data_IF_209225641146
#
_entry.id   IF_209225641146
#
_cell.length_a   1.000
_cell.length_b   1.000
_cell.length_c   1.000
_cell.angle_alpha   90.00
_cell.angle_beta   90.00
_cell.angle_gamma   90.00
#
_symmetry.space_group_name_H-M   'P 1'
#
loop_
_entity.id
_entity.type
_entity.pdbx_description
1 polymer ?
#
# COMPACT_ATOMS: atom_id res chain seq x y z
N UNK A 1 26.49 38.21 -6.09
CA UNK A 1 27.48 39.13 -5.75
C UNK A 1 28.84 39.31 -5.90
N UNK A 2 29.70 38.63 -6.49
CA UNK A 2 31.00 38.32 -7.17
C UNK A 2 30.84 39.21 -8.04
N UNK A 3 30.15 38.86 -9.37
CA UNK A 3 29.92 39.39 -10.80
C UNK A 3 29.27 40.43 -10.49
N UNK A 4 28.51 41.08 -9.56
CA UNK A 4 28.61 42.31 -10.28
C UNK A 4 28.79 43.54 -9.92
N UNK A 5 30.04 43.57 -9.42
CA UNK A 5 30.94 44.85 -9.53
C UNK A 5 31.27 44.97 -10.68
N UNK A 6 31.93 43.44 -11.71
CA UNK A 6 32.40 43.76 -12.92
C UNK A 6 31.32 43.69 -13.88
N UNK A 7 30.06 43.64 -13.88
CA UNK A 7 28.82 44.14 -14.61
C UNK A 7 28.52 45.47 -14.49
N UNK A 8 28.65 46.26 -13.08
CA UNK A 8 28.44 47.59 -12.49
C UNK A 8 29.30 48.51 -13.98
N UNK A 9 30.53 47.91 -13.20
CA UNK A 9 31.81 48.62 -14.05
C UNK A 9 31.51 48.64 -15.56
N UNK A 10 31.43 48.01 -16.55
CA UNK A 10 30.72 47.66 -17.61
C UNK A 10 29.49 48.40 -18.10
N UNK A 11 28.80 49.05 -17.64
CA UNK A 11 27.40 49.76 -17.49
C UNK A 11 27.60 51.29 -17.58
N UNK A 12 28.48 51.38 -16.25
CA UNK A 12 28.63 52.88 -15.77
C UNK A 12 29.69 53.51 -16.04
N UNK A 13 30.66 54.14 -16.31
CA UNK A 13 31.96 54.11 -16.64
C UNK A 13 32.51 54.98 -15.18
N UNK A 14 31.63 55.31 -14.16
CA UNK A 14 32.20 55.98 -12.60
C UNK A 14 32.37 54.91 -11.83
N UNK A 15 32.32 53.57 -12.28
CA UNK A 15 32.65 52.61 -10.62
C UNK A 15 34.57 52.38 -11.03
N UNK A 16 35.01 52.24 -9.52
CA UNK A 16 36.02 52.14 -9.12
C UNK A 16 36.83 50.69 -9.97
N UNK A 17 38.06 51.08 -10.48
CA UNK A 17 38.91 50.33 -11.22
C UNK A 17 39.42 48.35 -10.33
N UNK A 18 39.02 47.49 -10.78
CA UNK A 18 38.91 46.22 -9.86
C UNK A 18 40.12 45.45 -9.91
N UNK A 19 41.19 45.62 -8.87
CA UNK A 19 42.12 45.30 -8.69
C UNK A 19 42.31 44.06 -8.07
N UNK A 20 42.63 43.08 -8.58
CA UNK A 20 42.46 41.52 -7.75
C UNK A 20 43.80 41.20 -7.67
N UNK A 21 44.37 41.00 -6.40
CA UNK A 21 45.67 40.66 -5.64
C UNK A 21 45.76 39.11 -5.73
N UNK A 22 46.72 38.54 -5.08
CA UNK A 22 47.09 36.64 -5.71
C UNK A 22 46.20 36.48 -4.19
N UNK A 23 46.19 36.75 -3.43
CA UNK A 23 45.11 36.85 -2.11
C UNK A 23 43.74 36.63 -2.32
N UNK A 24 43.09 37.53 -3.31
CA UNK A 24 42.28 37.42 -3.92
C UNK A 24 41.13 36.26 -4.58
N UNK A 25 42.34 36.01 -6.01
CA UNK A 25 42.40 34.91 -6.48
C UNK A 25 42.40 33.57 -6.24
N UNK A 26 43.37 32.84 -5.22
CA UNK A 26 42.75 31.98 -3.89
C UNK A 26 41.58 31.94 -3.28
N UNK A 27 40.99 33.21 -2.91
CA UNK A 27 39.82 33.52 -2.34
C UNK A 27 38.78 33.15 -3.62
N UNK A 28 38.87 33.59 -5.14
CA UNK A 28 37.96 33.09 -5.94
C UNK A 28 37.93 31.87 -6.08
N UNK A 29 39.43 30.99 -6.30
CA UNK A 29 38.71 29.62 -6.47
C UNK A 29 38.47 29.02 -5.02
N UNK A 30 38.24 29.15 -4.18
CA UNK A 30 38.11 28.43 -2.87
C UNK A 30 36.48 28.95 -3.38
N UNK A 31 35.59 29.97 -3.30
CA UNK A 31 34.56 30.30 -4.02
C UNK A 31 33.84 28.89 -4.74
N UNK A 32 34.87 28.82 -5.91
CA UNK A 32 34.35 27.90 -7.08
C UNK A 32 34.26 26.84 -6.57
N UNK A 33 35.32 26.39 -5.47
CA UNK A 33 35.53 24.56 -5.08
C UNK A 33 34.12 24.83 -4.14
N UNK A 34 33.72 25.25 -3.33
CA UNK A 34 32.42 25.36 -2.23
C UNK A 34 31.41 25.25 -2.99
N UNK A 35 31.20 26.18 -3.87
CA UNK A 35 29.71 26.17 -4.58
C UNK A 35 29.43 25.08 -5.47
N UNK A 36 30.84 24.46 -5.90
CA UNK A 36 30.07 23.04 -6.71
C UNK A 36 29.85 22.33 -5.49
N UNK A 37 30.43 22.24 -4.22
CA UNK A 37 29.99 21.29 -3.14
C UNK A 37 28.62 22.20 -2.65
N UNK A 38 28.43 22.60 -2.45
CA UNK A 38 27.01 22.97 -1.98
C UNK A 38 25.98 22.55 -3.22
N UNK A 39 26.04 22.77 -4.63
CA UNK A 39 25.19 22.10 -5.64
C UNK A 39 25.27 20.38 -5.43
N UNK A 40 26.15 19.95 -5.33
CA UNK A 40 26.43 18.64 -4.96
C UNK A 40 25.31 17.99 -3.71
N UNK A 41 25.73 19.56 -2.67
CA UNK A 41 24.94 19.34 -1.49
C UNK A 41 22.99 19.15 -2.03
N UNK A 42 22.40 20.32 -2.61
CA UNK A 42 21.78 20.00 -3.03
C UNK A 42 21.15 18.98 -3.83
N UNK A 43 21.55 18.58 -4.54
CA UNK A 43 21.44 18.06 -5.96
C UNK A 43 21.11 16.50 -4.66
N UNK A 44 22.17 15.75 -3.93
CA UNK A 44 21.93 14.68 -3.04
C UNK A 44 20.80 14.58 -2.09
N UNK A 45 20.30 16.14 -2.01
CA UNK A 45 19.21 15.93 -1.09
C UNK A 45 18.02 16.20 -1.76
N UNK A 46 17.93 16.58 -3.15
CA UNK A 46 16.55 16.66 -4.12
C UNK A 46 16.88 15.01 -5.21
N UNK A 47 17.31 14.25 -5.03
CA UNK A 47 17.47 13.32 -5.93
C UNK A 47 16.67 12.15 -4.90
N UNK A 48 16.46 12.10 -3.93
CA UNK A 48 15.71 11.49 -2.58
C UNK A 48 14.66 11.20 -2.86
N UNK A 49 14.21 10.68 -3.54
CA UNK A 49 12.73 10.69 -3.83
C UNK A 49 11.99 10.02 -2.75
N UNK A 50 11.49 10.90 -2.15
CA UNK A 50 10.75 10.44 -1.46
C UNK A 50 9.83 9.05 -1.74
N UNK A 51 8.96 7.82 -1.10
CA UNK A 51 8.72 7.33 -1.45
C UNK A 51 7.05 7.52 -1.19
N UNK A 52 6.80 8.59 -0.72
CA UNK A 52 5.21 9.13 -0.53
C UNK A 52 5.05 10.31 -0.66
N UNK A 53 4.51 11.14 -1.30
CA UNK A 53 4.57 12.81 -1.51
C UNK A 53 3.22 12.89 0.13
N UNK A 54 3.91 13.10 1.24
CA UNK A 54 2.81 13.39 2.02
C UNK A 54 2.23 15.30 2.11
N UNK A 55 0.65 15.28 2.11
CA UNK A 55 0.25 16.52 1.40
C UNK A 55 0.65 17.27 3.06
N UNK A 56 1.43 16.71 3.73
CA UNK A 56 2.18 17.81 4.56
C UNK A 56 3.81 18.70 4.39
N UNK A 57 3.71 20.02 4.91
CA UNK A 57 4.95 20.32 5.08
C UNK A 57 6.03 20.28 6.00
N UNK A 58 6.80 19.45 5.81
CA UNK A 58 7.90 18.79 6.99
C UNK A 58 8.35 20.00 7.81
N UNK A 59 7.76 20.43 8.74
CA UNK A 59 7.67 21.65 9.98
C UNK A 59 9.58 21.85 9.87
N UNK A 60 10.49 20.75 9.97
CA UNK A 60 12.01 20.93 10.35
C UNK A 60 12.30 21.31 8.82
N UNK A 61 11.92 20.78 8.28
CA UNK A 61 12.59 20.92 6.49
C UNK A 61 12.10 22.56 6.13
N UNK A 62 10.81 23.18 5.98
CA UNK A 62 10.18 24.26 6.44
C UNK A 62 11.38 25.52 7.02
N UNK A 63 11.29 24.92 8.21
CA UNK A 63 12.01 25.98 8.90
C UNK A 63 13.60 26.08 8.63
N UNK A 64 14.15 25.13 8.25
CA UNK A 64 15.24 25.06 7.51
C UNK A 64 15.03 26.05 6.08
N UNK A 65 14.79 26.16 5.68
CA UNK A 65 14.19 26.52 4.09
C UNK A 65 14.33 28.27 4.66
N UNK A 66 13.57 28.64 5.17
CA UNK A 66 12.91 30.16 5.99
C UNK A 66 14.34 30.53 6.99
N UNK A 67 15.59 29.75 7.72
CA UNK A 67 16.43 30.11 8.49
C UNK A 67 17.45 30.72 7.10
N UNK A 68 18.01 29.57 6.00
CA UNK A 68 18.79 29.67 5.27
C UNK A 68 18.03 31.29 4.13
N UNK A 69 16.73 31.26 3.80
CA UNK A 69 16.35 32.51 3.32
C UNK A 69 16.77 33.81 4.21
N UNK A 70 16.50 33.51 5.79
CA UNK A 70 16.60 34.51 6.63
C UNK A 70 18.25 34.72 6.34
N UNK A 71 18.92 34.08 6.35
CA UNK A 71 20.35 34.15 6.30
C UNK A 71 21.27 35.21 5.03
N UNK A 72 20.40 34.70 3.88
CA UNK A 72 20.71 34.63 2.77
C UNK A 72 19.86 36.43 2.42
N UNK A 73 18.95 36.82 2.79
CA UNK A 73 18.34 38.12 2.96
C UNK A 73 19.08 39.37 3.64
N UNK A 74 19.75 38.79 5.10
CA UNK A 74 20.52 39.24 5.61
C UNK A 74 21.67 39.81 4.84
N UNK A 75 22.46 38.72 4.23
CA UNK A 75 23.66 38.97 3.81
C UNK A 75 23.63 40.27 2.53
N UNK A 76 22.42 39.81 1.54
CA UNK A 76 21.98 40.49 0.50
C UNK A 76 22.34 41.54 0.59
N UNK A 77 21.55 42.24 1.91
CA UNK A 77 20.89 43.77 2.09
C UNK A 77 22.01 44.24 2.94
N UNK A 78 23.23 44.01 3.24
CA UNK A 78 24.65 44.28 3.94
C UNK A 78 25.44 44.46 2.25
N UNK A 79 25.50 43.48 1.43
CA UNK A 79 25.99 43.73 0.48
C UNK A 79 25.60 44.73 -0.53
N UNK A 80 24.12 45.04 -0.33
CA UNK A 80 23.84 46.32 -1.28
C UNK A 80 24.09 47.34 -0.81
N UNK A 81 23.90 47.46 0.61
CA UNK A 81 24.15 48.54 0.98
C UNK A 81 25.71 49.06 1.22
N UNK A 82 26.68 48.25 1.57
CA UNK A 82 27.99 48.93 1.39
C UNK A 82 28.87 48.79 0.37
N UNK A 83 28.14 47.60 -0.74
CA UNK A 83 28.95 47.74 -1.85
C UNK A 83 27.99 48.40 -3.36
N UNK A 84 26.74 48.50 -3.59
CA UNK A 84 26.09 48.92 -4.43
C UNK A 84 25.54 50.41 -3.67
N UNK A 85 25.22 50.67 -2.50
CA UNK A 85 24.93 52.31 -2.41
C UNK A 85 26.10 53.30 -1.92
N UNK A 86 27.12 52.75 -1.10
CA UNK A 86 28.58 53.33 -0.68
C UNK A 86 29.58 52.99 -1.70
N UNK A 87 29.47 52.50 -2.20
CA UNK A 87 30.70 52.07 -3.05
C UNK A 87 31.97 51.79 -3.38
N UNK A 88 32.27 51.04 -2.01
CA UNK A 88 33.38 50.29 -1.65
C UNK A 88 34.32 50.37 -2.77
N UNK A 89 35.38 50.36 -2.88
CA UNK A 89 36.61 50.20 -3.95
C UNK A 89 37.00 48.66 -3.87
N UNK A 90 37.44 48.70 -2.61
CA UNK A 90 38.06 46.98 -2.45
C UNK A 90 37.31 45.88 -2.97
N UNK A 91 37.90 45.35 -3.69
CA UNK A 91 37.08 44.49 -4.20
C UNK A 91 37.57 42.82 -3.08
N UNK A 92 38.50 43.23 -2.96
CA UNK A 92 39.23 41.74 -1.75
C UNK A 92 38.33 41.73 -0.70
N UNK A 93 37.13 42.54 -0.47
CA UNK A 93 36.30 42.61 0.73
C UNK A 93 35.01 41.83 0.21
N UNK A 94 35.07 42.33 -0.84
CA UNK A 94 34.01 41.90 -1.39
C UNK A 94 33.76 40.12 -1.64
N UNK A 95 35.31 39.87 -2.13
CA UNK A 95 35.19 38.41 -2.22
C UNK A 95 35.46 37.49 -0.62
N UNK A 96 35.92 37.86 0.42
CA UNK A 96 36.04 37.65 1.76
C UNK A 96 34.57 37.90 1.80
N UNK A 97 33.89 38.15 1.61
CA UNK A 97 32.83 38.20 2.27
C UNK A 97 31.44 37.73 1.54
N UNK A 98 31.52 37.59 0.04
CA UNK A 98 31.03 36.57 -0.38
C UNK A 98 31.51 34.92 0.31
N UNK A 99 32.73 35.00 0.57
CA UNK A 99 33.24 33.81 1.15
C UNK A 99 32.13 33.26 2.08
N UNK A 100 32.14 33.92 3.16
CA UNK A 100 31.61 34.15 4.59
C UNK A 100 30.21 33.67 4.49
N UNK A 101 29.28 34.28 3.58
CA UNK A 101 28.21 33.71 3.41
C UNK A 101 27.99 31.89 2.73
N UNK A 102 29.06 31.81 1.86
CA UNK A 102 28.97 30.75 1.14
C UNK A 102 30.02 29.42 2.70
N UNK A 103 30.82 30.17 3.54
CA UNK A 103 30.86 29.18 4.58
C UNK A 103 29.54 29.12 5.51
N UNK A 104 28.99 29.90 5.92
CA UNK A 104 27.71 29.94 6.83
C UNK A 104 26.61 28.79 6.11
N UNK A 105 26.74 29.13 4.25
CA UNK A 105 25.74 28.29 3.89
C UNK A 105 26.15 26.72 3.80
N UNK A 106 27.60 26.41 3.77
CA UNK A 106 28.27 25.03 3.86
C UNK A 106 27.48 24.47 5.45
N UNK A 107 27.81 25.47 6.08
CA UNK A 107 27.66 24.77 7.69
C UNK A 107 26.47 24.48 7.87
N UNK A 108 25.62 25.41 7.34
CA UNK A 108 23.94 25.16 7.62
C UNK A 108 23.48 23.94 7.13
N UNK A 109 23.82 23.26 5.92
CA UNK A 109 23.66 22.41 5.08
C UNK A 109 24.43 21.50 5.81
N UNK A 110 25.71 20.98 6.58
CA UNK A 110 26.57 20.23 7.01
C UNK A 110 25.38 19.83 8.31
N UNK A 111 25.13 20.78 9.49
CA UNK A 111 24.26 21.10 10.16
C UNK A 111 23.21 20.04 9.99
N UNK A 112 22.35 20.40 9.07
CA UNK A 112 21.11 19.94 8.41
C UNK A 112 21.55 18.39 8.41
N UNK A 113 22.53 17.88 7.34
CA UNK A 113 22.69 16.40 7.24
C UNK A 113 23.53 15.73 8.34
N UNK A 114 24.26 16.21 9.42
CA UNK A 114 24.04 15.73 10.78
C UNK A 114 22.43 15.61 11.18
N UNK A 115 21.64 16.61 11.60
CA UNK A 115 20.09 16.55 12.18
C UNK A 115 19.53 15.37 11.38
N UNK A 116 19.63 14.90 10.30
CA UNK A 116 18.92 13.87 9.05
C UNK A 116 19.22 12.81 9.39
N UNK A 117 20.57 12.70 9.34
CA UNK A 117 21.28 11.25 9.87
C UNK A 117 20.84 10.72 11.16
N UNK A 118 21.01 11.66 12.27
CA UNK A 118 20.45 11.34 13.84
C UNK A 118 19.37 10.91 14.16
N UNK A 119 18.16 11.49 12.79
CA UNK A 119 16.67 11.41 12.76
C UNK A 119 16.81 9.44 12.55
N UNK A 120 17.46 8.68 12.71
CA UNK A 120 17.18 7.66 12.48
C UNK A 120 15.77 6.75 12.51
N UNK A 121 15.14 7.07 11.27
CA UNK A 121 13.62 6.81 11.09
C UNK A 121 13.73 5.47 12.48
N UNK A 122 12.36 6.13 13.06
CA UNK A 122 12.57 4.70 14.13
C UNK A 122 11.32 3.71 13.17
N UNK A 123 12.00 2.74 13.36
CA UNK A 123 11.81 0.94 12.09
C UNK A 123 10.41 0.75 13.39
N UNK A 124 9.51 0.84 12.71
CA UNK A 124 8.19 0.44 12.98
C UNK A 124 7.66 -0.47 12.55
N UNK A 125 7.13 -1.86 12.81
CA UNK A 125 6.16 -2.90 12.60
C UNK A 125 5.10 -2.43 12.48
N UNK A 126 4.60 -2.91 11.55
CA UNK A 126 2.93 -2.05 10.88
C UNK A 126 2.25 -3.31 10.85
N UNK A 127 1.70 -4.17 12.19
CA UNK A 127 0.39 -4.69 11.55
C UNK A 127 -0.90 -4.56 11.04
N UNK A 128 -1.18 -4.80 9.50
CA UNK A 128 -2.48 -4.22 9.46
C UNK A 128 -3.36 -5.46 9.56
N UNK A 129 -4.35 -5.44 9.67
CA UNK A 129 -5.64 -6.56 9.88
C UNK A 129 -6.75 -5.85 9.04
N UNK A 130 -7.23 -6.35 7.78
CA UNK A 130 -8.58 -6.59 6.94
C UNK A 130 -9.61 -7.16 8.11
N UNK A 131 -10.74 -6.11 8.21
CA UNK A 131 -12.23 -6.50 8.59
C UNK A 131 -12.96 -6.29 7.46
N UNK A 132 -13.75 -7.31 6.97
CA UNK A 132 -13.87 -8.53 7.49
C UNK A 132 -13.44 -9.81 7.47
N UNK A 133 -12.53 -9.78 6.70
CA UNK A 133 -11.82 -10.92 6.49
C UNK A 133 -10.72 -12.15 7.86
N UNK A 134 -10.22 -10.92 8.90
CA UNK A 134 -9.30 -10.78 9.17
C UNK A 134 -7.88 -11.53 8.69
N UNK A 135 -8.12 -11.30 7.57
CA UNK A 135 -6.12 -11.31 7.17
C UNK A 135 -5.71 -10.22 7.32
N UNK A 136 -4.07 -10.36 8.13
CA UNK A 136 -2.92 -9.69 8.09
C UNK A 136 -1.89 -9.45 7.55
N UNK A 137 -1.27 -8.17 7.57
CA UNK A 137 -0.07 -8.18 7.03
C UNK A 137 0.84 -7.16 7.68
N UNK A 138 2.23 -7.06 7.47
CA UNK A 138 2.53 -6.01 8.44
C UNK A 138 3.50 -4.93 8.06
N UNK A 139 2.72 -4.28 6.03
CA UNK A 139 3.33 -3.78 5.78
C UNK A 139 1.71 -2.49 4.57
N UNK A 140 1.82 -1.61 4.93
CA UNK A 140 0.38 -1.32 3.87
C UNK A 140 1.16 -0.96 2.66
N UNK A 141 2.39 -0.62 2.85
CA UNK A 141 2.55 -0.63 1.17
C UNK A 141 2.54 -1.79 0.43
N UNK A 142 2.49 -3.25 1.01
CA UNK A 142 2.22 -4.46 0.04
C UNK A 142 0.98 -4.13 -0.08
N UNK A 143 -0.22 -3.70 0.95
CA UNK A 143 -1.21 -3.93 0.77
C UNK A 143 -1.83 -4.19 -0.38
N UNK A 144 -1.74 -3.99 -1.75
CA UNK A 144 -1.79 -3.88 -3.22
C UNK A 144 -1.15 -4.89 -3.43
N UNK A 145 0.18 -5.48 -3.24
CA UNK A 145 0.50 -6.61 -3.31
C UNK A 145 1.09 -8.15 -3.11
N UNK A 146 0.24 -7.68 -1.56
CA UNK A 146 0.04 -8.75 -0.68
C UNK A 146 -1.23 -9.49 -0.33
N UNK A 147 -1.99 -8.55 -0.30
CA UNK A 147 -3.75 -9.07 0.33
C UNK A 147 -4.07 -9.48 -1.43
N UNK A 148 -5.46 -10.86 -0.92
CA UNK A 148 -5.94 -10.66 -1.95
C UNK A 148 -7.52 -9.87 -1.84
N UNK A 149 -7.78 -9.95 -3.29
CA UNK A 149 -8.70 -8.79 -3.43
C UNK A 149 -10.02 -9.13 -2.11
N UNK A 150 -10.52 -8.08 -1.44
CA UNK A 150 -11.51 -8.29 -1.21
C UNK A 150 -13.14 -8.58 -1.77
N UNK A 151 -13.89 -9.62 -1.91
CA UNK A 151 -14.74 -10.12 -2.54
C UNK A 151 -16.49 -9.87 -1.71
N UNK A 152 -17.52 -8.50 -1.79
CA UNK A 152 -18.08 -8.29 -0.49
C UNK A 152 -19.35 -8.82 -1.26
N UNK A 153 -19.57 -9.39 -2.00
CA UNK A 153 -20.50 -10.23 -2.33
C UNK A 153 -20.07 -12.09 -2.12
N UNK A 154 -19.70 -12.65 -2.05
CA UNK A 154 -18.93 -13.16 -1.45
C UNK A 154 -19.72 -13.83 0.21
N UNK A 155 -19.00 -12.22 1.01
CA UNK A 155 -18.97 -12.22 2.53
C UNK A 155 -20.76 -11.73 2.60
N UNK A 156 -21.83 -10.87 1.71
CA UNK A 156 -23.12 -10.59 2.03
C UNK A 156 -23.93 -12.05 1.59
N UNK A 157 -23.05 -12.90 0.86
CA UNK A 157 -24.00 -13.82 0.59
C UNK A 157 -24.04 -14.78 1.59
N UNK A 158 -22.54 -15.07 2.59
CA UNK A 158 -22.46 -15.86 3.20
C UNK A 158 -23.30 -15.54 4.66
N UNK A 159 -22.83 -14.03 4.87
CA UNK A 159 -24.44 -13.46 6.25
C UNK A 159 -25.71 -13.49 5.67
N UNK A 160 -25.87 -13.67 4.92
CA UNK A 160 -27.61 -13.83 4.23
C UNK A 160 -27.83 -15.69 4.70
N UNK A 161 -26.90 -16.78 4.09
CA UNK A 161 -27.18 -17.19 4.79
C UNK A 161 -26.92 -18.11 5.69
N UNK A 162 -26.18 -17.44 6.93
CA UNK A 162 -26.21 -17.32 7.93
C UNK A 162 -27.69 -17.23 8.88
N UNK A 163 -28.28 -15.89 8.53
CA UNK A 163 -29.36 -15.36 8.95
C UNK A 163 -30.62 -16.24 8.84
N UNK A 164 -30.41 -16.58 7.43
CA UNK A 164 -31.33 -17.81 7.03
C UNK A 164 -31.44 -18.88 7.76
N UNK A 165 -30.38 -19.27 7.99
CA UNK A 165 -30.28 -20.65 8.69
C UNK A 165 -30.59 -20.53 9.93
N UNK A 166 -29.81 -19.15 10.55
CA UNK A 166 -30.91 -19.05 12.22
C UNK A 166 -32.29 -18.72 12.46
N UNK A 167 -32.95 -18.63 11.20
CA UNK A 167 -33.74 -18.12 10.86
C UNK A 167 -35.14 -19.19 10.69
N UNK A 168 -34.46 -20.06 9.82
CA UNK A 168 -35.01 -21.62 9.23
C UNK A 168 -34.84 -22.94 10.80
N UNK A 169 -33.90 -22.17 11.59
CA UNK A 169 -34.29 -23.19 12.94
C UNK A 169 -35.17 -22.79 13.39
N UNK A 170 -36.23 -24.25 13.59
CA UNK A 170 -37.41 -24.41 13.31
C UNK A 170 -38.20 -23.31 14.85
N UNK A 171 -39.19 -22.86 14.59
CA UNK A 171 -39.52 -22.02 15.83
C UNK A 171 -40.08 -23.11 17.29
N UNK A 172 -40.30 -24.25 17.31
CA UNK A 172 -39.48 -25.15 18.49
C UNK A 172 -38.30 -24.78 19.30
N UNK A 173 -37.47 -24.33 18.50
CA UNK A 173 -36.07 -24.12 19.33
C UNK A 173 -35.95 -22.95 20.01
N UNK A 174 -37.23 -21.84 20.02
CA UNK A 174 -37.50 -21.72 21.58
C UNK A 174 -38.16 -21.90 22.04
N UNK A 175 -37.91 -22.96 22.85
CA UNK A 175 -38.37 -23.71 24.04
C UNK A 175 -39.63 -23.25 24.34
N UNK A 176 -40.67 -23.30 23.76
CA UNK A 176 -41.91 -22.88 24.75
C UNK A 176 -42.74 -24.11 25.51
N UNK A 177 -42.00 -24.46 27.10
CA UNK A 177 -42.12 -25.01 28.49
C UNK A 177 -43.54 -24.83 28.29
N UNK A 178 -44.10 -26.05 28.21
CA UNK A 178 -45.80 -26.72 28.43
C UNK A 178 -45.61 -27.09 29.67
N UNK A 179 -45.93 -26.40 30.50
CA UNK A 179 -46.45 -26.64 31.70
C UNK A 179 -47.52 -28.25 31.79
N UNK A 180 -47.21 -29.18 31.93
CA UNK A 180 -47.70 -30.55 31.54
C UNK A 180 -48.82 -30.80 32.83
N UNK A 181 -48.45 -30.56 34.05
CA UNK A 181 -48.67 -30.66 35.41
C UNK A 181 -49.89 -29.73 36.04
N UNK A 182 -49.80 -28.23 35.48
CA UNK A 182 -50.65 -27.32 35.58
C UNK A 182 -50.91 -26.78 37.70
N UNK A 183 -49.57 -26.56 37.70
CA UNK A 183 -48.86 -26.38 39.05
C UNK A 183 -48.62 -24.83 38.84
N UNK A 184 -49.76 -23.90 39.32
CA UNK A 184 -49.58 -22.30 38.88
C UNK A 184 -47.98 -22.09 39.60
N UNK A 185 -47.50 -21.40 38.85
CA UNK A 185 -46.19 -20.09 38.96
C UNK A 185 -45.45 -20.25 40.29
N UNK A 186 -45.00 -21.24 40.20
CA UNK A 186 -43.52 -21.84 40.85
C UNK A 186 -42.63 -21.71 40.23
N UNK A 187 -41.58 -21.32 40.56
CA UNK A 187 -39.91 -21.30 39.82
C UNK A 187 -39.26 -22.55 39.26
N UNK A 188 -39.28 -22.84 38.12
CA UNK A 188 -38.09 -23.35 37.57
C UNK A 188 -37.31 -23.69 38.43
N UNK A 189 -37.48 -25.76 38.58
CA UNK A 189 -36.33 -25.96 39.42
C UNK A 189 -35.15 -25.89 38.94
N UNK A 190 -33.92 -25.71 40.22
CA UNK A 190 -32.54 -24.92 39.61
C UNK A 190 -31.75 -26.23 38.67
N UNK A 191 -32.20 -27.52 39.07
CA UNK A 191 -31.78 -28.38 38.37
C UNK A 191 -32.36 -28.61 36.66
N UNK A 192 -33.66 -28.37 36.95
CA UNK A 192 -34.06 -28.22 35.20
C UNK A 192 -33.63 -27.09 34.55
N UNK A 193 -33.06 -25.81 34.94
CA UNK A 193 -32.71 -24.53 34.60
C UNK A 193 -31.54 -24.96 34.51
N UNK A 194 -30.45 -25.84 35.59
CA UNK A 194 -29.15 -26.34 34.85
C UNK A 194 -29.28 -27.25 33.83
N UNK A 195 -29.84 -27.95 33.47
CA UNK A 195 -30.40 -28.89 32.55
C UNK A 195 -30.28 -28.38 30.97
N UNK A 196 -31.31 -27.07 31.19
CA UNK A 196 -31.48 -26.43 29.80
C UNK A 196 -30.80 -25.65 28.96
N UNK A 197 -29.99 -24.84 30.43
CA UNK A 197 -28.17 -24.03 30.30
C UNK A 197 -27.78 -25.26 29.63
N UNK A 198 -27.13 -26.24 30.18
CA UNK A 198 -26.31 -27.11 29.33
C UNK A 198 -26.69 -27.87 27.85
N UNK A 199 -27.92 -28.08 28.22
CA UNK A 199 -28.64 -28.70 26.42
C UNK A 199 -28.44 -27.29 25.53
N UNK A 200 -28.31 -25.71 25.70
CA UNK A 200 -28.05 -24.95 25.20
C UNK A 200 -26.61 -24.39 24.91
N UNK A 201 -25.73 -25.24 25.56
CA UNK A 201 -24.52 -24.64 25.89
C UNK A 201 -24.17 -25.70 24.83
N UNK A 202 -23.96 -27.16 24.84
CA UNK A 202 -24.41 -28.12 24.01
C UNK A 202 -24.74 -27.96 22.53
N UNK A 203 -26.08 -27.17 22.33
CA UNK A 203 -26.35 -27.03 21.14
C UNK A 203 -25.62 -25.90 20.56
N UNK A 204 -25.09 -24.88 21.23
CA UNK A 204 -24.40 -24.07 20.57
C UNK A 204 -22.70 -24.57 20.28
N UNK A 205 -22.26 -24.93 21.14
CA UNK A 205 -21.18 -25.71 20.29
C UNK A 205 -21.80 -26.79 19.33
N UNK A 206 -22.67 -27.55 19.47
CA UNK A 206 -22.68 -28.32 17.98
C UNK A 206 -23.01 -27.10 16.78
N UNK A 207 -23.24 -25.91 16.72
CA UNK A 207 -23.43 -24.77 15.41
C UNK A 207 -22.14 -24.56 15.29
N UNK A 208 -21.42 -24.43 16.20
CA UNK A 208 -20.22 -24.06 15.94
C UNK A 208 -18.83 -25.04 14.85
N UNK A 209 -19.68 -26.79 15.00
CA UNK A 209 -19.48 -27.29 14.10
C UNK A 209 -19.88 -27.68 12.42
N UNK A 210 -21.38 -27.23 12.68
CA UNK A 210 -22.17 -27.18 11.76
C UNK A 210 -21.35 -26.01 10.77
N UNK A 211 -20.94 -24.99 11.18
CA UNK A 211 -20.31 -23.92 10.13
C UNK A 211 -18.99 -24.61 10.01
N UNK A 212 -18.28 -25.37 10.37
CA UNK A 212 -16.82 -25.70 9.83
C UNK A 212 -17.51 -26.99 8.74
N UNK A 213 -18.54 -27.47 8.80
CA UNK A 213 -18.85 -28.22 7.65
C UNK A 213 -19.79 -28.09 6.90
N UNK A 214 -20.24 -26.81 6.92
CA UNK A 214 -20.65 -25.87 5.57
C UNK A 214 -19.42 -25.37 4.46
N UNK A 215 -18.18 -24.82 5.07
CA UNK A 215 -17.13 -24.76 4.78
C UNK A 215 -16.67 -25.85 3.99
N UNK A 216 -16.36 -26.74 4.72
CA UNK A 216 -15.73 -28.09 3.81
C UNK A 216 -16.67 -28.65 3.12
N UNK A 217 -18.02 -28.59 3.23
CA UNK A 217 -18.97 -28.68 1.64
C UNK A 217 -18.47 -27.72 0.61
N UNK A 218 -18.93 -26.10 0.87
CA UNK A 218 -18.47 -25.23 0.24
C UNK A 218 -17.26 -25.44 -0.83
N UNK A 219 -15.80 -25.95 -0.20
CA UNK A 219 -14.98 -25.84 -0.54
C UNK A 219 -14.50 -27.29 -1.40
N UNK A 220 -15.44 -28.38 -1.16
CA UNK A 220 -15.93 -29.55 -2.12
C UNK A 220 -16.22 -29.58 -3.11
N UNK A 221 -17.91 -28.30 -3.50
CA UNK A 221 -18.14 -27.47 -4.61
C UNK A 221 -17.75 -26.94 -5.26
N UNK A 222 -16.79 -26.32 -4.31
CA UNK A 222 -16.00 -25.24 -5.29
C UNK A 222 -14.53 -25.96 -6.20
N UNK A 223 -13.72 -26.91 -5.60
CA UNK A 223 -13.11 -27.65 -6.29
C UNK A 223 -13.61 -28.94 -7.10
N UNK A 224 -14.91 -28.93 -6.97
CA UNK A 224 -15.34 -29.95 -8.23
C UNK A 224 -15.18 -28.85 -9.36
N UNK A 225 -16.36 -27.92 -9.34
CA UNK A 225 -16.42 -26.73 -10.00
C UNK A 225 -15.30 -26.44 -10.80
N UNK A 226 -13.99 -25.95 -9.90
CA UNK A 226 -12.71 -25.68 -10.47
C UNK A 226 -12.28 -26.75 -11.56
N UNK A 227 -11.90 -28.27 -11.14
CA UNK A 227 -11.44 -28.74 -12.06
C UNK A 227 -12.17 -29.14 -13.66
N UNK A 228 -13.83 -29.01 -13.20
CA UNK A 228 -14.46 -29.21 -14.30
C UNK A 228 -14.31 -28.24 -15.24
N UNK A 229 -14.00 -26.72 -15.02
CA UNK A 229 -13.87 -25.93 -15.66
C UNK A 229 -12.51 -25.83 -16.47
N UNK A 230 -11.47 -26.57 -15.94
CA UNK A 230 -10.12 -27.06 -16.06
C UNK A 230 -10.20 -28.03 -17.27
N UNK A 231 -10.95 -28.70 -16.97
CA UNK A 231 -10.92 -30.18 -18.12
C UNK A 231 -11.55 -29.66 -19.50
N UNK A 232 -13.07 -29.08 -19.22
CA UNK A 232 -13.36 -28.33 -20.58
C UNK A 232 -13.32 -27.19 -20.80
N UNK A 233 -11.77 -26.81 -20.75
CA UNK A 233 -11.31 -25.54 -21.23
C UNK A 233 -10.16 -26.04 -22.01
N UNK A 234 -9.24 -27.01 -21.66
CA UNK A 234 -8.08 -27.81 -22.14
C UNK A 234 -8.73 -28.55 -23.13
N UNK A 235 -9.85 -28.93 -22.76
CA UNK A 235 -10.72 -29.85 -24.21
C UNK A 235 -11.21 -28.87 -25.20
N UNK A 236 -11.81 -27.39 -24.83
CA UNK A 236 -12.12 -26.58 -25.91
C UNK A 236 -10.79 -25.99 -27.06
N UNK A 237 -9.64 -25.65 -25.80
CA UNK A 237 -8.76 -24.84 -26.54
C UNK A 237 -7.80 -26.03 -27.55
N UNK A 238 -8.11 -27.47 -26.91
CA UNK A 238 -7.50 -28.65 -28.02
C UNK A 238 -7.95 -28.76 -29.11
N UNK A 239 -9.09 -28.79 -28.99
CA UNK A 239 -10.19 -28.98 -30.43
C UNK A 239 -9.83 -27.64 -31.29
N UNK A 240 -9.74 -26.23 -30.76
CA UNK A 240 -9.33 -25.58 -31.46
C UNK A 240 -8.09 -25.07 -32.72
N UNK A 241 -6.90 -25.87 -31.52
CA UNK A 241 -5.77 -25.95 -31.92
C UNK A 241 -5.41 -26.75 -32.91
N UNK A 242 -6.39 -28.21 -32.65
CA UNK A 242 -6.50 -29.28 -34.05
C UNK A 242 -6.90 -28.91 -35.13
N UNK A 243 -8.69 -28.03 -34.61
CA UNK A 243 -9.30 -27.27 -36.12
C UNK A 243 -8.28 -26.67 -37.40
N UNK A 244 -8.16 -25.49 -36.28
CA UNK A 244 -7.04 -24.24 -37.38
C UNK A 244 -6.36 -24.44 -38.04
N UNK A 245 -5.21 -25.45 -37.89
CA UNK A 245 -4.57 -25.89 -39.25
C UNK A 245 -5.16 -27.21 -40.20
N UNK A 246 -6.14 -27.62 -39.85
CA UNK A 246 -6.68 -28.84 -40.46
C UNK A 246 -8.10 -27.98 -41.84
N UNK A 247 -8.37 -26.65 -41.33
CA UNK A 247 -9.55 -26.13 -41.56
C UNK A 247 -9.05 -24.86 -43.00
N UNK A 248 -7.28 -24.75 -42.42
CA UNK A 248 -6.42 -23.95 -43.48
C UNK A 248 -6.70 -24.48 -44.64
N UNK A 249 -6.74 -25.91 -45.32
CA UNK A 249 -5.91 -26.55 -45.94
C UNK A 249 -7.24 -26.30 -47.08
N UNK A 250 -8.31 -26.35 -47.26
CA UNK A 250 -9.62 -26.70 -47.44
C UNK A 250 -10.79 -25.88 -48.12
N UNK A 251 -10.63 -24.57 -47.35
CA UNK A 251 -11.45 -23.75 -48.16
C UNK A 251 -11.34 -22.01 -48.02
N UNK A 252 -9.49 -21.81 -47.55
CA UNK A 252 -9.24 -20.68 -47.94
C UNK A 252 -9.34 -19.39 -47.04
N UNK A 253 -10.47 -19.86 -45.77
CA UNK A 253 -10.55 -19.12 -44.89
C UNK A 253 -10.37 -18.99 -43.45
N UNK A 254 -9.27 -18.71 -43.23
CA UNK A 254 -8.47 -18.51 -41.80
C UNK A 254 -9.46 -17.89 -41.33
N UNK A 255 -9.96 -19.08 -39.79
CA UNK A 255 -10.87 -18.75 -38.94
C UNK A 255 -10.01 -17.76 -38.03
N UNK A 256 -10.91 -16.56 -38.42
CA UNK A 256 -10.92 -15.05 -37.95
C UNK A 256 -10.37 -15.34 -36.31
N UNK A 257 -9.79 -14.90 -35.58
CA UNK A 257 -9.96 -15.10 -33.78
C UNK A 257 -10.55 -14.99 -33.10
N UNK A 258 -11.75 -14.08 -33.62
CA UNK A 258 -13.00 -13.51 -32.67
C UNK A 258 -14.29 -15.03 -33.02
N UNK A 259 -14.02 -15.32 -33.83
CA UNK A 259 -14.89 -17.03 -34.44
C UNK A 259 -14.63 -18.07 -33.88
N UNK A 260 -12.91 -18.66 -33.29
CA UNK A 260 -12.39 -19.10 -32.54
C UNK A 260 -12.89 -18.67 -31.02
N UNK A 261 -12.34 -17.65 -30.62
CA UNK A 261 -13.00 -17.06 -29.01
C UNK A 261 -14.34 -17.26 -29.24
N UNK A 262 -15.35 -17.34 -29.99
CA UNK A 262 -16.73 -17.58 -29.69
C UNK A 262 -17.37 -19.09 -29.42
N UNK A 263 -16.36 -19.94 -30.26
CA UNK A 263 -16.32 -21.76 -30.50
C UNK A 263 -16.57 -22.18 -29.22
N UNK A 264 -14.73 -21.49 -28.67
CA UNK A 264 -14.16 -21.79 -27.13
C UNK A 264 -15.08 -21.30 -26.08
N UNK A 265 -15.55 -19.85 -26.25
CA UNK A 265 -16.40 -19.62 -25.31
C UNK A 265 -17.94 -20.74 -24.94
N UNK A 266 -18.38 -21.22 -26.47
CA UNK A 266 -19.72 -22.12 -26.20
C UNK A 266 -19.29 -23.12 -25.50
N UNK A 267 -17.78 -23.88 -25.86
CA UNK A 267 -18.13 -25.01 -24.76
C UNK A 267 -17.59 -24.57 -23.38
N UNK A 268 -16.98 -23.58 -23.20
CA UNK A 268 -16.58 -23.16 -21.36
C UNK A 268 -17.81 -22.30 -20.92
N UNK A 269 -18.28 -21.87 -21.21
CA UNK A 269 -19.82 -20.57 -20.71
C UNK A 269 -20.29 -21.31 -19.49
N UNK A 270 -20.86 -22.71 -19.59
CA UNK A 270 -21.80 -23.03 -18.37
C UNK A 270 -20.79 -23.66 -17.51
N UNK A 271 -19.68 -24.04 -17.14
CA UNK A 271 -18.30 -24.29 -16.18
C UNK A 271 -17.78 -22.98 -15.42
N UNK A 272 -17.93 -21.97 -16.31
CA UNK A 272 -17.17 -20.89 -16.21
C UNK A 272 -18.18 -20.12 -14.99
N UNK A 273 -19.41 -20.20 -15.66
CA UNK A 273 -20.59 -19.19 -14.70
C UNK A 273 -21.06 -20.31 -13.30
N UNK A 274 -20.87 -21.57 -13.77
CA UNK A 274 -21.26 -21.95 -12.59
C UNK A 274 -19.94 -21.43 -11.42
N UNK A 275 -18.69 -21.62 -12.01
CA UNK A 275 -17.56 -21.32 -11.20
C UNK A 275 -17.84 -20.05 -10.59
N UNK A 276 -17.70 -19.06 -11.53
CA UNK A 276 -18.62 -17.65 -11.09
C UNK A 276 -19.57 -17.29 -10.31
N UNK A 277 -20.14 -18.08 -10.48
CA UNK A 277 -21.24 -18.13 -9.62
C UNK A 277 -21.53 -18.81 -8.04
N UNK A 278 -20.96 -19.46 -8.07
CA UNK A 278 -19.90 -20.22 -6.62
C UNK A 278 -19.15 -19.31 -5.86
N UNK A 279 -17.98 -18.88 -6.29
CA UNK A 279 -17.04 -17.27 -6.24
C UNK A 279 -17.58 -16.18 -5.89
N UNK A 280 -19.04 -16.06 -6.69
CA UNK A 280 -19.93 -14.67 -6.73
C UNK A 280 -19.47 -13.50 -7.01
N UNK A 281 -18.25 -14.04 -8.23
CA UNK A 281 -17.69 -13.71 -9.20
C UNK A 281 -18.11 -12.89 -10.42
N UNK A 282 -19.14 -13.19 -11.00
CA UNK A 282 -20.22 -12.52 -12.13
C UNK A 282 -19.46 -10.91 -11.92
N UNK A 283 -19.80 -10.10 -11.13
CA UNK A 283 -19.62 -8.70 -11.83
C UNK A 283 -18.58 -8.11 -11.92
N UNK A 284 -17.38 -8.84 -11.80
CA UNK A 284 -15.82 -8.93 -12.14
C UNK A 284 -15.40 -8.93 -13.49
N UNK A 285 -16.68 -10.10 -14.10
CA UNK A 285 -15.89 -10.55 -15.41
C UNK A 285 -16.85 -10.43 -16.68
N UNK A 286 -17.40 -9.31 -17.34
CA UNK A 286 -18.02 -9.01 -18.13
C UNK A 286 -17.77 -9.83 -19.40
N UNK A 287 -18.89 -10.22 -19.40
CA UNK A 287 -18.96 -11.24 -20.88
C UNK A 287 -17.77 -10.64 -21.82
N UNK A 288 -18.11 -9.58 -22.26
CA UNK A 288 -17.80 -8.94 -23.53
C UNK A 288 -16.07 -8.91 -23.33
N UNK A 289 -16.13 -8.74 -22.15
CA UNK A 289 -14.25 -8.27 -21.38
C UNK A 289 -13.80 -10.15 -21.50
N UNK A 290 -14.37 -11.30 -21.21
CA UNK A 290 -13.65 -12.48 -21.04
C UNK A 290 -14.20 -12.80 -22.95
N UNK A 291 -14.60 -12.08 -23.43
CA UNK A 291 -14.51 -12.57 -25.22
C UNK A 291 -13.09 -11.94 -25.81
N UNK A 292 -12.95 -10.40 -24.95
CA UNK A 292 -11.92 -10.09 -25.40
C UNK A 292 -10.84 -10.43 -24.88
N UNK A 293 -10.85 -11.15 -23.81
CA UNK A 293 -9.54 -11.72 -23.53
C UNK A 293 -9.60 -12.94 -24.05
N UNK A 294 -10.37 -13.90 -24.45
CA UNK A 294 -9.91 -15.14 -25.04
C UNK A 294 -9.82 -15.21 -26.30
N UNK A 295 -10.34 -14.08 -27.44
CA UNK A 295 -9.53 -13.89 -28.45
C UNK A 295 -7.56 -13.08 -28.57
N UNK A 296 -7.84 -12.53 -27.58
CA UNK A 296 -6.07 -12.33 -27.40
C UNK A 296 -5.86 -13.54 -26.90
N UNK A 297 -5.57 -14.82 -25.98
CA UNK A 297 -5.10 -15.41 -25.77
C UNK A 297 -5.39 -16.51 -27.27
N UNK A 298 -5.83 -16.68 -28.04
CA UNK A 298 -6.09 -17.03 -29.14
C UNK A 298 -4.87 -16.86 -30.19
N UNK A 299 -5.12 -15.38 -30.46
CA UNK A 299 -4.11 -14.63 -31.05
C UNK A 299 -2.64 -14.46 -30.62
N UNK A 300 -2.68 -14.59 -29.25
CA UNK A 300 -1.37 -15.52 -29.20
C UNK A 300 -0.60 -17.37 -28.44
N UNK A 301 -1.64 -17.65 -28.90
CA UNK A 301 -0.93 -18.56 -29.01
C UNK A 301 -1.27 -19.08 -27.53
N UNK A 302 -2.11 -18.74 -26.30
CA UNK A 302 -1.84 -18.85 -25.17
C UNK A 302 -2.33 -20.29 -24.39
N UNK A 303 -2.11 -20.90 -23.65
CA UNK A 303 -2.73 -22.36 -23.32
C UNK A 303 -4.22 -21.76 -22.21
N UNK A 304 -5.08 -22.75 -22.35
CA UNK A 304 -6.01 -22.66 -21.23
C UNK A 304 -5.90 -22.22 -19.76
N UNK A 305 -4.56 -23.14 -19.29
CA UNK A 305 -3.97 -22.28 -17.79
C UNK A 305 -4.27 -21.06 -17.61
N UNK A 306 -3.03 -20.52 -18.93
CA UNK A 306 -3.17 -18.93 -18.72
C UNK A 306 -4.65 -18.32 -19.43
N UNK A 307 -5.51 -18.59 -19.55
CA UNK A 307 -6.82 -17.95 -19.57
C UNK A 307 -7.27 -18.04 -18.44
N UNK A 308 -7.52 -19.31 -17.51
CA UNK A 308 -8.29 -19.22 -16.32
C UNK A 308 -7.50 -18.84 -15.48
N UNK A 309 -5.87 -18.32 -15.12
CA UNK A 309 -5.60 -17.82 -14.31
C UNK A 309 -5.93 -16.57 -13.76
N UNK A 310 -6.54 -15.71 -14.80
CA UNK A 310 -7.38 -14.69 -14.55
C UNK A 310 -8.53 -14.56 -13.70
N UNK A 311 -9.43 -16.18 -13.82
CA UNK A 311 -10.42 -16.66 -12.73
C UNK A 311 -9.97 -16.92 -11.73
N UNK A 312 -8.76 -17.70 -11.20
CA UNK A 312 -8.62 -18.60 -10.06
C UNK A 312 -7.55 -17.32 -9.68
N UNK A 313 -7.23 -16.25 -9.77
CA UNK A 313 -6.51 -15.34 -9.35
C UNK A 313 -6.69 -15.15 -8.20
N UNK A 314 -6.26 -15.00 -7.10
CA UNK A 314 -6.74 -14.58 -5.53
C UNK A 314 -6.94 -12.54 -5.43
N UNK A 315 -6.61 -12.24 -6.79
CA UNK A 315 -6.89 -10.90 -7.28
C UNK A 315 -7.82 -10.63 -8.14
N UNK A 316 -8.81 -10.22 -8.40
CA UNK A 316 -9.46 -9.16 -9.46
C UNK A 316 -8.73 -8.08 -10.45
N UNK A 317 -8.98 -8.64 -11.65
CA UNK A 317 -8.52 -7.37 -12.60
C UNK A 317 -8.99 -6.40 -12.56
N UNK A 318 -8.18 -4.95 -12.12
CA UNK A 318 -8.48 -3.72 -12.30
C UNK A 318 -9.87 -3.17 -13.25
N UNK A 319 -10.72 -2.99 -12.70
CA UNK A 319 -11.81 -2.39 -13.10
C UNK A 319 -11.06 -0.70 -14.39
N UNK A 320 -11.65 -0.54 -15.20
CA UNK A 320 -11.43 1.07 -15.82
C UNK A 320 -11.35 1.89 -15.21
N UNK A 321 -12.48 1.98 -14.05
CA UNK A 321 -12.26 2.54 -12.76
C UNK A 321 -11.32 2.85 -11.89
N UNK A 322 -10.24 2.22 -11.62
CA UNK A 322 -8.75 2.55 -10.87
C UNK A 322 -8.01 3.59 -11.11
N UNK A 323 -8.71 4.81 -11.73
CA UNK A 323 -8.13 5.99 -12.26
C UNK A 323 -8.81 7.06 -11.14
N UNK A 324 -9.61 6.44 -10.69
CA UNK A 324 -10.55 7.05 -9.39
C UNK A 324 -9.63 7.01 -7.99
N UNK A 325 -9.23 8.32 -7.36
CA UNK A 325 -8.66 8.58 -5.62
C UNK A 325 -9.10 7.91 -5.09
N UNK A 326 -8.69 6.61 -4.34
CA UNK A 326 -9.07 5.66 -3.48
C UNK A 326 -8.94 6.84 -2.34
N UNK A 327 -10.59 7.08 -1.83
CA UNK A 327 -10.71 7.45 -0.68
C UNK A 327 -11.19 6.73 0.59
N UNK A 328 -10.00 7.48 1.40
CA UNK A 328 -9.75 6.16 3.17
C UNK A 328 -10.01 7.61 3.88
N UNK A 329 -10.84 7.54 5.10
CA UNK A 329 -10.96 8.02 6.26
C UNK A 329 -10.36 7.32 7.30
N UNK A 330 -9.48 8.02 8.17
CA UNK A 330 -8.67 7.77 9.53
C UNK A 330 -9.44 8.12 10.43
N UNK A 331 -9.55 7.32 11.37
CA UNK A 331 -9.74 7.39 12.30
C UNK A 331 -9.29 7.19 13.71
N UNK A 332 -8.81 7.63 14.42
CA UNK A 332 -7.62 7.80 15.41
C UNK A 332 -8.15 8.72 16.53
N UNK A 333 -7.56 8.13 17.75
CA UNK A 333 -7.91 8.42 18.84
C UNK A 333 -7.19 9.99 19.42
N UNK A 334 -5.83 10.16 18.67
CA UNK A 334 -5.07 11.31 18.61
C UNK A 334 -5.26 11.77 17.31
N UNK A 335 -4.96 13.11 17.27
CA UNK A 335 -4.97 14.23 16.08
C UNK A 335 -3.77 13.67 15.03
N UNK A 336 -4.51 13.34 13.68
CA UNK A 336 -3.67 12.42 12.46
C UNK A 336 -2.45 13.16 12.22
N UNK A 337 -2.53 14.46 12.65
CA UNK A 337 -0.91 15.52 12.43
C UNK A 337 0.57 14.95 13.23
N UNK A 338 -0.41 14.27 14.79
CA UNK A 338 1.17 13.76 15.58
C UNK A 338 2.02 12.42 15.25
N UNK A 339 3.29 12.56 15.92
CA UNK A 339 3.99 11.76 15.09
C UNK A 339 3.65 10.12 15.38
N UNK A 340 4.45 9.12 14.61
CA UNK A 340 4.35 7.98 14.96
C UNK A 340 4.85 7.38 16.23
N UNK A 341 4.49 6.76 16.67
CA UNK A 341 4.88 6.27 18.19
C UNK A 341 4.42 4.62 18.74
N UNK A 342 5.55 4.06 19.71
CA UNK A 342 4.63 2.51 19.70
C UNK A 342 3.58 2.28 20.66
N UNK A 343 3.06 2.10 20.11
CA UNK A 343 1.46 1.61 20.89
C UNK A 343 0.24 2.23 19.90
N UNK A 344 0.46 3.27 18.56
CA UNK A 344 -0.54 3.78 18.00
C UNK A 344 -0.96 3.17 17.12
N UNK A 345 -2.60 3.28 17.55
CA UNK A 345 -3.51 2.37 16.72
C UNK A 345 -4.59 3.45 16.14
N UNK A 346 -4.92 2.84 15.03
CA UNK A 346 -5.76 3.52 14.10
C UNK A 346 -6.53 2.76 12.80
N UNK A 347 -7.50 3.40 12.77
CA UNK A 347 -8.64 2.29 11.76
C UNK A 347 -8.86 3.17 10.45
N UNK A 348 -8.51 2.71 9.31
CA UNK A 348 -8.27 3.05 7.62
C UNK A 348 -9.77 2.67 7.50
N UNK A 349 -10.92 3.66 6.87
CA UNK A 349 -12.40 2.88 6.59
C UNK A 349 -12.10 3.27 4.83
N UNK A 350 -12.33 2.67 3.99
CA UNK A 350 -12.15 2.60 2.73
C UNK A 350 -13.77 3.38 2.46
N UNK A 351 -14.13 4.55 1.44
CA UNK A 351 -15.19 4.81 1.17
C UNK A 351 -14.88 4.69 -0.45
N UNK A 352 -14.56 3.69 -1.30
CA UNK A 352 -15.03 3.34 -2.45
C UNK A 352 -16.19 2.61 -2.51
N UNK A 353 -16.75 2.37 -3.51
CA UNK A 353 -18.42 2.75 -3.54
C UNK A 353 -18.12 0.69 -4.32
N UNK A 354 -16.99 0.16 -5.32
CA UNK A 354 -16.70 -0.37 -6.15
C UNK A 354 -15.67 -1.69 -5.92
N UNK A 355 -14.60 -1.34 -5.40
CA UNK A 355 -13.94 -1.75 -4.40
C UNK A 355 -13.51 -1.40 -3.16
N UNK A 356 -13.31 -2.66 -2.41
CA UNK A 356 -12.91 -2.60 -0.70
C UNK A 356 -14.41 -2.03 -0.02
N UNK A 357 -15.50 -1.89 -0.87
CA UNK A 357 -16.46 -1.78 0.07
C UNK A 357 -16.93 -2.43 1.44
N UNK A 358 -16.91 -0.87 2.79
CA UNK A 358 -16.96 -1.36 3.41
C UNK A 358 -15.23 -1.96 4.19
N UNK A 359 -14.64 -1.91 3.63
CA UNK A 359 -13.30 -2.97 4.35
C UNK A 359 -13.08 -1.63 5.36
N UNK A 360 -12.66 -1.84 6.61
CA UNK A 360 -12.05 -1.40 7.45
C UNK A 360 -10.62 -2.13 7.28
N UNK A 361 -9.42 -1.48 7.77
CA UNK A 361 -8.20 -1.44 8.20
C UNK A 361 -7.49 -1.35 9.38
N UNK A 362 -7.32 -2.24 10.13
CA UNK A 362 -7.16 -1.73 11.85
C UNK A 362 -5.89 -2.02 11.78
N UNK A 363 -5.02 -0.93 11.98
CA UNK A 363 -3.19 -0.71 11.90
C UNK A 363 -3.12 -0.64 13.11
N UNK A 364 -2.10 -1.39 13.87
CA UNK A 364 -0.77 -1.19 15.06
C UNK A 364 -0.10 -1.04 15.02
N UNK A 365 1.04 0.12 15.60
CA UNK A 365 2.17 -0.08 14.99
C UNK A 365 3.18 -0.04 16.45
N UNK A 366 4.33 -0.89 16.05
CA UNK A 366 5.08 -1.41 17.55
C UNK A 366 6.75 -0.57 17.09
N UNK A 367 7.35 -0.37 18.13
CA UNK A 367 8.63 0.01 18.49
C UNK A 367 9.55 -1.10 17.60
N UNK A 368 10.26 -1.35 16.90
CA UNK A 368 11.27 -2.52 16.91
C UNK A 368 11.80 -2.92 17.76
N UNK A 369 11.94 -4.03 18.96
CA UNK A 369 12.63 -4.06 20.38
C UNK A 369 14.27 -4.10 19.51
N UNK A 370 14.78 -3.07 20.65
CA UNK A 370 16.11 -3.10 20.56
C UNK A 370 17.07 -4.48 20.87
N UNK A 371 17.31 -5.42 20.09
CA UNK A 371 17.94 -6.82 19.74
C UNK A 371 19.51 -6.40 20.16
N UNK A 372 19.63 -6.57 21.62
CA UNK A 372 20.92 -7.04 22.19
C UNK A 372 21.75 -7.88 21.78
N UNK A 373 22.86 -7.90 20.59
CA UNK A 373 22.66 -9.77 20.28
C UNK A 373 24.12 -9.02 21.28
N UNK A 374 24.12 -10.45 22.41
CA UNK A 374 25.25 -10.44 23.51
C UNK A 374 26.25 -11.42 22.86
N UNK A 375 27.23 -11.81 23.07
CA UNK A 375 28.05 -13.18 22.72
C UNK A 375 28.32 -13.41 24.01
N UNK A 376 27.95 -14.60 24.58
CA UNK A 376 28.52 -15.14 25.62
C UNK A 376 28.88 -16.96 24.67
N UNK A 377 30.43 -16.25 25.17
CA UNK A 377 31.67 -18.05 24.91
C UNK A 377 31.81 -18.57 25.74
N UNK A 378 31.09 -19.80 26.43
CA UNK A 378 30.81 -20.46 27.19
C UNK A 378 32.05 -21.47 26.36
N UNK A 379 32.66 -22.22 27.66
CA UNK A 379 33.88 -22.62 26.72
C UNK A 379 33.38 -24.13 26.27
N UNK A 380 32.26 -24.83 26.62
CA UNK A 380 31.73 -26.00 26.26
C UNK A 380 31.06 -25.74 25.11
N UNK A 381 30.49 -24.97 24.32
CA UNK A 381 29.65 -24.73 23.96
C UNK A 381 29.26 -23.60 23.03
N UNK A 382 29.55 -23.54 22.02
CA UNK A 382 29.47 -21.83 21.25
C UNK A 382 27.78 -22.53 20.88
N UNK A 383 27.31 -21.66 21.39
CA UNK A 383 25.40 -21.22 21.21
C UNK A 383 25.55 -20.14 21.48
N UNK A 384 24.72 -19.11 20.66
CA UNK A 384 24.31 -17.83 20.19
C UNK A 384 22.80 -17.82 21.35
N UNK A 385 22.75 -16.95 22.29
CA UNK A 385 21.63 -17.00 22.87
C UNK A 385 20.92 -15.18 23.27
N UNK A 386 19.71 -15.70 22.69
CA UNK A 386 18.91 -14.20 22.63
C UNK A 386 18.59 -13.96 23.80
N UNK A 387 18.63 -12.55 24.32
CA UNK A 387 18.34 -12.02 25.19
C UNK A 387 17.18 -11.15 25.06
N UNK A 388 16.00 -10.96 25.10
CA UNK A 388 14.95 -10.02 24.49
C UNK A 388 15.13 -9.30 25.90
N UNK A 389 15.28 -7.73 26.13
CA UNK A 389 14.98 -7.23 27.32
C UNK A 389 13.86 -6.15 27.24
N UNK A 390 12.61 -6.37 27.82
CA UNK A 390 11.32 -5.64 27.38
C UNK A 390 11.32 -4.24 27.17
#
# INVERSE_FOLDING_TARGET
MITIPFLLNKVESDWPEIVCDVECQGNLLNICVKSVLLIVAFYVMFWRKSTSDMPRLYLPRAAFAFFVLFCLFAFWLFFIFRFILERNSKYSIAVAYALSLLDVLVFIHCIWIFYEIRQNRPQFIVTVTRDPDGETVEILQFYLTNFSSYNPYLERSRRNDMIRNKANLPQSSRFKIYDIEGFGQDSLNEASARALMEAAARQKMNCHNERLYEEIEWEKRLKKRKYRLIGCAEDAFGYVQTVSPTTANYRGETMTSSKMASTVLGGIARPLNRYLKITRQQPHHLPTAVVRYLDKCLTYRFSARTFLQRFFSERFPPQETFLSEAKWTIICERQASSDIFHGLEFVLRSHNQITDVGVQLYCTFESLPFLNITEQSDKRVMKFAFKTEP
#
